data_IF_662739327482
#
_entry.id   IF_662739327482
#
_cell.length_a   1.000
_cell.length_b   1.000
_cell.length_c   1.000
_cell.angle_alpha   90.00
_cell.angle_beta   90.00
_cell.angle_gamma   90.00
#
_symmetry.space_group_name_H-M   'P 1'
#
loop_
_entity.id
_entity.type
_entity.pdbx_description
1 polymer ?
#
# COMPACT_ATOMS: atom_id res chain seq x y z
N UNK A 1 26.78 10.25 12.47
CA UNK A 1 25.07 10.52 11.72
C UNK A 1 24.31 10.09 12.86
N UNK A 2 23.50 11.40 13.36
CA UNK A 2 22.60 11.32 14.45
C UNK A 2 21.22 10.86 14.18
N UNK A 3 20.70 10.27 14.32
CA UNK A 3 19.16 9.52 14.07
C UNK A 3 18.16 10.44 15.17
N UNK A 4 17.45 11.43 14.57
CA UNK A 4 16.54 12.00 15.65
C UNK A 4 14.84 11.72 15.08
N UNK A 5 14.30 11.30 15.82
CA UNK A 5 13.11 10.62 15.42
C UNK A 5 12.05 12.13 16.33
N UNK A 6 11.52 12.33 14.86
CA UNK A 6 10.70 13.66 15.42
C UNK A 6 9.16 13.35 14.96
N UNK A 7 8.47 12.31 14.45
CA UNK A 7 6.97 12.34 14.38
C UNK A 7 6.85 10.87 14.40
N UNK A 8 5.83 10.79 14.89
CA UNK A 8 5.14 9.25 15.10
C UNK A 8 5.06 8.00 13.90
N UNK A 9 5.65 6.83 14.60
CA UNK A 9 5.45 6.22 13.26
C UNK A 9 4.65 5.89 12.53
N UNK A 10 4.72 5.60 11.47
CA UNK A 10 3.36 5.40 10.24
C UNK A 10 3.43 3.91 9.70
N UNK A 11 2.42 3.23 9.81
CA UNK A 11 2.94 2.00 9.30
C UNK A 11 1.55 2.20 7.43
N UNK A 12 2.23 2.26 6.90
CA UNK A 12 1.60 2.25 5.52
C UNK A 12 1.70 0.71 5.21
N UNK A 13 0.13 0.47 4.53
CA UNK A 13 0.14 -0.74 4.39
C UNK A 13 -0.70 -1.31 2.84
N UNK A 14 0.14 -1.73 2.05
CA UNK A 14 -0.27 -1.53 0.43
C UNK A 14 -1.99 -2.78 0.99
N UNK A 15 -2.45 -2.83 -0.11
CA UNK A 15 -3.64 -3.75 0.31
C UNK A 15 -3.85 -4.36 -0.71
N UNK A 16 -4.22 -5.61 -1.19
CA UNK A 16 -4.77 -5.73 -2.73
C UNK A 16 -5.74 -6.77 -2.34
N UNK A 17 -7.12 -6.92 -3.46
CA UNK A 17 -8.20 -7.85 -3.02
C UNK A 17 -8.95 -8.09 -4.65
N UNK A 18 -8.96 -9.19 -4.32
CA UNK A 18 -9.35 -10.16 -5.35
C UNK A 18 -10.92 -10.63 -5.39
N UNK A 19 -11.78 -10.46 -6.24
CA UNK A 19 -13.47 -10.75 -5.83
C UNK A 19 -13.69 -11.47 -7.44
N UNK A 20 -15.21 -11.89 -7.19
CA UNK A 20 -15.93 -12.34 -8.51
C UNK A 20 -16.56 -11.67 -8.83
N UNK A 21 -16.59 -10.21 -8.47
CA UNK A 21 -18.18 -9.33 -8.73
C UNK A 21 -17.79 -8.36 -7.76
N UNK A 22 -18.15 -6.78 -8.08
CA UNK A 22 -17.75 -5.79 -7.33
C UNK A 22 -18.45 -5.05 -6.08
N UNK A 23 -19.44 -6.22 -5.64
CA UNK A 23 -20.44 -5.71 -4.61
C UNK A 23 -20.00 -6.67 -3.29
N UNK A 24 -19.70 -5.93 -2.26
CA UNK A 24 -19.57 -7.35 -0.85
C UNK A 24 -20.65 -7.97 -0.70
N UNK A 25 -20.87 -8.74 0.09
CA UNK A 25 -21.86 -10.03 0.43
C UNK A 25 -22.97 -10.30 -0.53
N UNK A 26 -22.65 -9.85 -1.78
CA UNK A 26 -23.26 -10.36 -3.04
C UNK A 26 -22.52 -11.12 -4.11
N UNK A 27 -21.30 -10.93 -3.75
CA UNK A 27 -20.38 -11.85 -4.51
C UNK A 27 -19.00 -12.16 -3.28
N UNK A 28 -17.98 -13.23 -4.37
CA UNK A 28 -17.05 -13.51 -3.15
C UNK A 28 -15.88 -12.81 -2.87
N UNK A 29 -15.66 -12.78 -1.95
CA UNK A 29 -14.26 -12.38 -1.65
C UNK A 29 -13.14 -13.57 -1.80
N UNK A 30 -12.17 -13.34 -2.77
CA UNK A 30 -11.30 -14.58 -3.17
C UNK A 30 -10.03 -14.69 -2.84
N UNK A 31 -9.37 -13.52 -2.88
CA UNK A 31 -8.21 -13.54 -1.87
C UNK A 31 -7.48 -11.90 -1.17
N UNK A 32 -7.00 -11.57 -0.65
CA UNK A 32 -5.96 -11.00 0.30
C UNK A 32 -4.89 -10.63 0.09
N UNK A 33 -3.75 -9.68 0.03
CA UNK A 33 -2.45 -9.77 -0.32
C UNK A 33 -2.59 -7.97 0.71
N UNK A 34 -1.32 -8.29 1.44
CA UNK A 34 -0.62 -7.03 1.44
C UNK A 34 0.74 -6.97 2.00
N UNK A 35 1.39 -6.13 2.04
CA UNK A 35 2.86 -5.25 1.77
C UNK A 35 2.85 -4.18 2.98
N UNK A 36 3.57 -4.05 4.16
CA UNK A 36 3.67 -3.03 5.06
C UNK A 36 4.97 -2.05 4.72
N UNK A 37 5.06 -0.55 4.91
CA UNK A 37 6.04 0.08 4.85
C UNK A 37 5.97 0.96 6.11
N UNK A 38 6.90 1.15 7.24
CA UNK A 38 6.89 1.87 7.90
C UNK A 38 7.85 3.06 7.46
N UNK A 39 6.92 4.39 8.25
CA UNK A 39 8.09 5.18 7.92
C UNK A 39 9.07 5.08 8.62
N UNK A 40 10.39 5.60 8.21
CA UNK A 40 11.26 5.49 9.15
C UNK A 40 11.87 7.06 8.89
N UNK A 41 12.96 6.80 10.13
CA UNK A 41 13.51 7.64 10.79
C UNK A 41 14.21 8.87 9.91
N UNK A 42 14.70 10.10 10.13
CA UNK A 42 14.75 11.16 9.52
C UNK A 42 16.23 11.17 10.00
N UNK A 43 17.32 10.73 8.88
CA UNK A 43 18.41 11.38 8.67
C UNK A 43 18.51 12.45 8.74
N UNK A 44 19.09 12.47 9.71
CA UNK A 44 19.49 14.05 9.89
C UNK A 44 21.06 15.05 9.79
N UNK A 45 21.33 14.91 8.67
CA UNK A 45 22.96 15.43 8.74
C UNK A 45 22.84 16.72 9.51
N UNK A 46 23.51 16.78 10.64
CA UNK A 46 23.65 17.98 11.75
C UNK A 46 24.76 19.14 10.94
N UNK A 47 25.17 18.57 10.32
CA UNK A 47 25.85 19.69 9.61
C UNK A 47 25.64 20.26 8.39
N UNK A 48 24.61 19.76 7.71
CA UNK A 48 23.63 20.21 6.29
C UNK A 48 22.14 20.58 6.35
N UNK A 49 21.60 20.25 7.58
CA UNK A 49 20.65 20.52 8.01
C UNK A 49 19.59 19.51 7.12
N UNK A 50 20.07 18.26 6.37
CA UNK A 50 19.21 17.52 5.24
C UNK A 50 18.23 16.26 5.76
N UNK A 51 16.96 16.46 6.29
CA UNK A 51 16.06 15.61 6.60
C UNK A 51 15.63 14.92 5.36
N UNK A 52 16.07 13.43 4.95
CA UNK A 52 15.12 12.54 4.11
C UNK A 52 14.64 11.84 4.77
N UNK A 53 13.57 11.74 4.54
CA UNK A 53 12.03 10.70 4.95
C UNK A 53 12.49 9.68 4.35
N UNK A 54 12.66 8.02 4.16
CA UNK A 54 12.16 7.01 3.67
C UNK A 54 11.41 6.14 4.28
N UNK A 55 10.61 5.08 3.52
CA UNK A 55 10.15 3.96 4.09
C UNK A 55 10.61 2.86 4.09
N UNK A 56 10.63 2.27 4.94
CA UNK A 56 10.94 0.59 5.50
C UNK A 56 10.19 -0.02 5.14
N UNK A 57 10.50 -0.99 4.49
CA UNK A 57 9.36 -2.24 4.03
C UNK A 57 9.81 -3.32 5.21
N UNK A 58 8.44 -3.96 5.64
CA UNK A 58 8.69 -4.70 6.26
C UNK A 58 9.54 -6.10 5.56
N UNK A 59 9.93 -7.09 6.45
CA UNK A 59 10.72 -8.31 4.98
C UNK A 59 9.01 -9.66 5.03
N UNK A 60 8.26 -9.26 5.46
CA UNK A 60 6.84 -10.39 5.41
C UNK A 60 6.15 -9.69 4.42
N UNK A 61 5.58 -10.73 3.84
CA UNK A 61 4.07 -10.32 3.06
C UNK A 61 3.02 -11.26 3.76
N UNK A 62 1.94 -10.61 3.61
CA UNK A 62 0.55 -11.22 3.74
C UNK A 62 -0.13 -11.91 2.54
N UNK A 63 -0.53 -13.24 2.63
CA UNK A 63 -1.23 -13.72 1.36
C UNK A 63 -2.27 -14.56 1.82
N UNK A 64 -3.33 -14.63 1.28
CA UNK A 64 -4.59 -15.51 1.95
C UNK A 64 -5.39 -15.69 0.38
N UNK A 65 -6.03 -17.11 0.10
CA UNK A 65 -7.16 -17.46 -0.48
C UNK A 65 -8.31 -17.33 0.59
N UNK A 66 -9.52 -17.24 0.18
CA UNK A 66 -10.71 -17.19 1.00
C UNK A 66 -11.52 -18.18 0.49
N UNK A 67 -12.37 -18.57 0.99
CA UNK A 67 -13.25 -19.31 0.61
C UNK A 67 -14.74 -18.64 0.01
N UNK A 68 -15.16 -19.27 -1.04
CA UNK A 68 -16.53 -18.46 -1.28
C UNK A 68 -17.49 -18.23 0.16
N UNK A 69 -18.10 -16.99 0.20
CA UNK A 69 -18.83 -16.80 1.11
C UNK A 69 -20.50 -17.13 1.07
N UNK A 70 -21.04 -17.92 2.07
CA UNK A 70 -22.66 -18.43 2.54
C UNK A 70 -23.32 -17.31 1.40
N UNK A 71 -23.88 -17.18 0.50
CA UNK A 71 -24.80 -16.81 -0.21
C UNK A 71 -24.67 -16.19 -1.21
N UNK A 72 -23.34 -15.67 -1.05
CA UNK A 72 -22.30 -15.02 -2.57
C UNK A 72 -22.86 -15.46 -3.68
N UNK A 73 -22.76 -15.05 -4.94
CA UNK A 73 -22.75 -15.65 -6.26
C UNK A 73 -21.90 -14.63 -7.17
N UNK A 74 -21.23 -15.17 -7.80
CA UNK A 74 -19.96 -14.80 -8.95
C UNK A 74 -21.26 -13.99 -9.35
N UNK A 75 -20.83 -12.65 -10.09
CA UNK A 75 -21.04 -11.78 -10.86
C UNK A 75 -20.74 -12.16 -12.46
N UNK A 76 -21.89 -12.36 -12.77
CA UNK A 76 -21.56 -13.00 -14.32
C UNK A 76 -20.72 -11.92 -15.73
N UNK A 77 -21.13 -10.85 -15.31
CA UNK A 77 -20.18 -10.14 -16.59
C UNK A 77 -18.55 -9.89 -15.68
N UNK A 78 -18.14 -10.00 -14.24
CA UNK A 78 -17.11 -9.74 -14.14
C UNK A 78 -16.34 -11.29 -13.88
N UNK A 79 -17.22 -12.50 -14.40
CA UNK A 79 -16.59 -13.78 -14.90
C UNK A 79 -15.99 -13.62 -16.29
N UNK A 80 -17.75 -13.18 -17.03
CA UNK A 80 -17.27 -13.52 -18.41
C UNK A 80 -16.00 -12.13 -18.64
N UNK A 81 -15.85 -10.82 -18.45
CA UNK A 81 -15.37 -10.19 -18.97
C UNK A 81 -13.68 -9.91 -18.25
N UNK A 82 -13.26 -10.56 -17.23
CA UNK A 82 -12.13 -10.98 -16.74
C UNK A 82 -11.94 -11.91 -16.34
N UNK A 83 -12.21 -12.95 -15.72
CA UNK A 83 -11.76 -14.33 -15.09
C UNK A 83 -11.62 -15.08 -16.02
N UNK A 84 -12.91 -15.42 -17.18
CA UNK A 84 -12.92 -15.84 -18.34
C UNK A 84 -12.40 -15.65 -19.19
N UNK A 85 -11.62 -14.17 -19.10
CA UNK A 85 -11.25 -13.61 -20.39
C UNK A 85 -10.23 -14.56 -21.72
N UNK A 86 -9.81 -15.20 -21.06
CA UNK A 86 -8.51 -16.13 -21.53
C UNK A 86 -8.15 -16.88 -20.94
N UNK A 87 -7.03 -17.76 -21.02
CA UNK A 87 -6.65 -19.18 -20.20
C UNK A 87 -5.89 -18.06 -19.15
N UNK A 88 -5.01 -16.74 -19.45
CA UNK A 88 -4.20 -16.77 -18.18
C UNK A 88 -4.87 -16.44 -17.35
N UNK A 89 -6.49 -15.46 -16.67
CA UNK A 89 -6.90 -14.82 -16.58
C UNK A 89 -8.08 -16.12 -15.52
N UNK A 90 -8.53 -17.14 -16.37
CA UNK A 90 -8.73 -18.35 -15.85
C UNK A 90 -7.91 -19.56 -15.20
N UNK A 91 -6.37 -19.22 -15.21
CA UNK A 91 -5.37 -19.63 -14.63
C UNK A 91 -5.09 -18.94 -13.26
N UNK A 92 -5.31 -17.65 -13.06
CA UNK A 92 -5.26 -16.79 -12.15
C UNK A 92 -6.42 -17.16 -11.29
N UNK A 93 -7.99 -17.02 -11.39
CA UNK A 93 -9.50 -17.83 -10.93
C UNK A 93 -9.07 -18.94 -10.14
N UNK A 94 -8.50 -19.80 -11.06
CA UNK A 94 -7.74 -21.48 -10.30
C UNK A 94 -7.12 -21.37 -9.17
N UNK A 95 -6.20 -20.01 -9.23
CA UNK A 95 -4.84 -20.35 -8.19
C UNK A 95 -6.04 -19.60 -7.00
N UNK A 96 -6.61 -19.07 -6.89
CA UNK A 96 -7.33 -18.14 -5.83
C UNK A 96 -8.42 -19.40 -5.13
N UNK A 97 -8.36 -20.37 -6.00
CA UNK A 97 -9.84 -21.68 -5.49
C UNK A 97 -8.38 -22.79 -4.15
N UNK A 98 -7.28 -22.65 -4.33
CA UNK A 98 -5.91 -22.92 -3.93
C UNK A 98 -5.97 -23.02 -2.27
N UNK A 99 -6.10 -23.30 -1.44
CA UNK A 99 -5.22 -23.57 -0.27
C UNK A 99 -6.79 -22.09 0.66
N UNK A 100 -7.75 -22.66 0.38
CA UNK A 100 -8.64 -21.69 1.03
C UNK A 100 -9.18 -21.55 2.52
N UNK A 101 -9.52 -20.28 3.07
CA UNK A 101 -9.83 -20.34 4.49
C UNK A 101 -10.60 -19.74 4.69
N UNK A 102 -11.54 -19.89 5.54
CA UNK A 102 -12.86 -19.23 6.05
C UNK A 102 -12.45 -17.53 6.13
N UNK A 103 -13.39 -16.47 5.80
CA UNK A 103 -12.85 -15.04 6.13
C UNK A 103 -12.37 -14.81 7.14
N UNK A 104 -13.46 -15.16 8.06
CA UNK A 104 -13.33 -15.10 9.45
C UNK A 104 -11.44 -15.13 9.43
N UNK A 105 -11.41 -16.56 9.50
CA UNK A 105 -9.87 -17.00 9.82
C UNK A 105 -8.97 -16.19 8.88
N UNK A 106 -9.06 -15.50 7.74
CA UNK A 106 -8.31 -14.79 6.75
C UNK A 106 -8.10 -13.37 7.72
N UNK A 107 -9.42 -12.98 7.98
CA UNK A 107 -9.10 -11.44 8.63
C UNK A 107 -8.37 -11.44 9.89
N UNK A 108 -8.49 -12.43 10.53
CA UNK A 108 -7.42 -12.93 11.84
C UNK A 108 -6.25 -12.82 11.89
N UNK A 109 -6.00 -13.42 10.70
CA UNK A 109 -4.15 -13.98 10.37
C UNK A 109 -3.95 -12.57 9.87
N UNK A 110 -4.58 -11.89 9.31
CA UNK A 110 -4.42 -10.37 8.64
C UNK A 110 -3.99 -9.70 9.86
N UNK A 111 -5.40 -9.37 10.44
CA UNK A 111 -4.71 -8.63 12.12
C UNK A 111 -3.77 -9.28 12.86
N UNK A 112 -3.39 -10.30 12.82
CA UNK A 112 -2.17 -11.24 14.07
C UNK A 112 -0.62 -10.47 13.02
N UNK A 113 -0.85 -10.50 11.86
CA UNK A 113 0.18 -10.19 10.90
C UNK A 113 0.53 -8.87 10.91
N UNK A 114 -0.76 -7.73 10.86
CA UNK A 114 -0.17 -6.42 11.12
C UNK A 114 -0.01 -6.03 12.37
N UNK A 115 -0.28 -6.76 13.39
CA UNK A 115 0.28 -6.45 14.58
C UNK A 115 1.67 -6.80 15.03
N UNK A 116 1.94 -7.69 14.05
CA UNK A 116 3.21 -8.19 14.09
C UNK A 116 4.05 -6.89 13.48
N UNK A 117 4.05 -6.39 12.10
CA UNK A 117 4.11 -5.25 11.44
C UNK A 117 4.10 -4.31 12.07
N UNK A 118 3.19 -3.61 12.90
CA UNK A 118 2.99 -3.03 14.07
C UNK A 118 4.38 -2.89 15.36
N UNK A 119 4.25 -4.23 15.43
CA UNK A 119 5.54 -3.88 16.64
C UNK A 119 6.86 -4.07 16.05
N UNK A 120 6.85 -4.33 14.73
CA UNK A 120 8.50 -4.07 14.11
C UNK A 120 8.51 -2.74 14.03
N UNK A 121 7.77 -2.03 13.29
CA UNK A 121 7.42 -0.35 13.29
C UNK A 121 7.80 0.44 14.13
N UNK A 122 7.21 0.57 15.56
CA UNK A 122 7.12 0.56 16.91
C UNK A 122 9.28 0.02 17.26
N UNK A 123 9.76 -0.18 17.30
CA UNK A 123 11.20 -0.93 17.46
C UNK A 123 11.55 0.61 17.83
N UNK A 124 12.27 0.72 19.17
CA UNK A 124 12.41 1.85 20.05
C UNK A 124 11.71 3.02 19.92
N UNK A 125 10.34 2.67 19.95
CA UNK A 125 9.17 4.11 19.90
C UNK A 125 8.45 3.86 21.11
N UNK A 126 7.75 4.64 22.13
CA UNK A 126 6.74 4.46 22.85
C UNK A 126 5.98 4.97 22.59
N UNK A 127 5.44 4.99 21.77
CA UNK A 127 4.36 6.29 21.01
C UNK A 127 2.96 5.15 20.44
N UNK A 128 2.50 5.51 19.89
CA UNK A 128 1.37 5.13 19.13
C UNK A 128 1.73 4.63 17.69
N UNK A 129 1.88 3.47 16.99
CA UNK A 129 1.75 3.61 15.50
C UNK A 129 0.27 3.36 14.80
N UNK A 130 0.20 4.54 14.13
CA UNK A 130 -1.16 4.75 13.00
C UNK A 130 -0.62 3.61 12.26
N UNK A 131 -1.76 2.90 11.55
CA UNK A 131 -2.09 1.79 10.23
C UNK A 131 -2.72 2.38 9.86
N UNK A 132 -2.20 2.69 8.29
CA UNK A 132 -3.20 3.57 7.26
C UNK A 132 -3.33 2.49 6.10
N UNK A 133 -4.31 1.78 5.81
CA UNK A 133 -4.24 1.21 4.33
C UNK A 133 -3.71 2.09 2.74
N UNK A 134 -3.41 1.33 2.09
CA UNK A 134 -2.76 2.23 0.98
C UNK A 134 -3.74 1.39 0.11
N UNK A 135 -4.46 1.97 -1.38
CA UNK A 135 -4.73 1.22 -2.41
C UNK A 135 -4.96 2.28 -3.56
N UNK A 136 -5.37 0.78 -4.78
CA UNK A 136 -5.47 1.73 -6.08
C UNK A 136 -6.41 0.80 -6.43
N UNK A 137 -7.59 0.88 -7.61
CA UNK A 137 -8.53 2.07 -6.57
C UNK A 137 -8.80 1.66 -4.93
N UNK A 138 -8.24 3.01 -4.32
CA UNK A 138 -8.81 2.72 -2.51
C UNK A 138 -9.77 2.14 -2.51
N UNK A 139 -10.99 2.81 -2.88
CA UNK A 139 -12.24 2.81 -2.20
C UNK A 139 -12.87 1.43 -2.83
N UNK A 140 -12.38 0.34 -3.83
CA UNK A 140 -12.94 -0.83 -4.10
C UNK A 140 -12.40 -2.23 -2.67
N UNK A 141 -10.85 -1.74 -2.63
CA UNK A 141 -10.38 -2.62 -1.83
C UNK A 141 -10.76 -2.23 -0.18
N UNK A 142 -11.12 -0.80 -0.08
CA UNK A 142 -11.20 -0.91 1.45
C UNK A 142 -12.34 -0.64 1.68
N UNK A 143 -13.70 -0.76 0.75
CA UNK A 143 -15.04 -1.84 1.12
C UNK A 143 -14.76 -3.07 1.13
N UNK A 144 -13.96 -3.37 0.77
CA UNK A 144 -14.05 -5.46 0.46
C UNK A 144 -13.25 -5.58 1.91
N UNK A 145 -12.04 -4.84 2.36
CA UNK A 145 -11.59 -5.14 3.81
C UNK A 145 -12.91 -4.96 4.94
N UNK A 146 -13.57 -3.74 4.74
CA UNK A 146 -14.34 -3.22 5.70
C UNK A 146 -15.26 -4.55 5.94
N UNK A 147 -16.27 -4.83 4.85
CA UNK A 147 -16.89 -5.92 4.34
C UNK A 147 -16.26 -6.93 4.87
N UNK A 148 -15.22 -7.64 4.73
CA UNK A 148 -14.55 -9.13 5.56
C UNK A 148 -14.60 -8.64 6.61
N UNK A 149 -14.15 -7.68 7.16
CA UNK A 149 -13.91 -7.72 9.26
C UNK A 149 -15.17 -7.39 9.73
N UNK A 150 -16.17 -6.81 9.20
CA UNK A 150 -17.99 -7.38 9.14
C UNK A 150 -18.02 -8.73 9.15
N UNK A 151 -17.92 -9.05 8.29
CA UNK A 151 -18.55 -10.76 8.15
C UNK A 151 -18.02 -11.55 9.24
N UNK A 152 -16.41 -11.28 9.79
CA UNK A 152 -15.60 -11.48 10.51
C UNK A 152 -16.22 -11.82 12.18
N UNK A 153 -17.09 -10.41 12.30
CA UNK A 153 -17.49 -10.01 13.59
C UNK A 153 -16.30 -9.21 14.62
N UNK A 154 -15.20 -8.96 13.96
CA UNK A 154 -14.03 -8.64 14.01
C UNK A 154 -13.87 -6.90 13.95
N UNK A 155 -13.74 -6.04 14.81
CA UNK A 155 -12.96 -4.56 14.98
C UNK A 155 -12.16 -4.70 13.42
N UNK A 156 -12.24 -3.94 12.67
CA UNK A 156 -10.97 -3.03 11.32
C UNK A 156 -10.00 -2.62 12.11
N UNK A 157 -8.26 -3.01 11.94
CA UNK A 157 -7.66 -2.61 12.91
C UNK A 157 -7.79 -1.01 11.76
N UNK A 158 -7.63 -1.05 10.55
CA UNK A 158 -7.98 0.43 9.78
C UNK A 158 -8.92 1.93 10.49
N UNK A 159 -9.75 0.92 11.12
CA UNK A 159 -10.87 2.10 11.48
C UNK A 159 -11.44 2.60 10.24
N UNK A 160 -11.78 4.33 9.68
CA UNK A 160 -12.15 4.75 9.34
C UNK A 160 -11.01 5.48 8.19
N UNK A 161 -9.64 5.04 8.42
CA UNK A 161 -8.52 5.59 7.60
C UNK A 161 -8.52 4.75 6.05
N UNK A 162 -7.65 5.48 5.45
CA UNK A 162 -7.53 5.32 4.00
C UNK A 162 -7.05 6.03 2.96
N UNK A 163 -6.02 5.61 2.41
CA UNK A 163 -5.16 6.24 1.39
C UNK A 163 -5.35 5.78 0.32
N UNK A 164 -6.27 6.55 -1.00
CA UNK A 164 -6.08 6.09 -2.33
C UNK A 164 -5.09 7.00 -2.82
N UNK A 165 -4.48 5.83 -3.77
CA UNK A 165 -3.26 6.01 -4.05
C UNK A 165 -3.14 7.66 -5.39
N UNK A 166 -4.28 7.48 -6.05
CA UNK A 166 -4.88 8.37 -6.94
C UNK A 166 -5.10 9.74 -6.62
N UNK A 167 -5.60 9.43 -5.33
CA UNK A 167 -6.48 10.95 -4.37
C UNK A 167 -4.99 11.42 -3.98
N UNK A 168 -3.76 10.93 -3.46
CA UNK A 168 -2.85 11.16 -2.83
C UNK A 168 -2.14 11.86 -3.96
N UNK A 169 -1.67 11.34 -5.14
CA UNK A 169 -1.17 11.89 -6.32
C UNK A 169 -1.49 13.15 -6.58
N UNK A 170 -2.79 13.34 -6.88
CA UNK A 170 -3.54 14.25 -7.22
C UNK A 170 -3.20 15.57 -6.19
N UNK A 171 -3.03 15.17 -4.70
CA UNK A 171 -2.70 16.54 -4.40
C UNK A 171 -1.75 16.73 -4.06
N UNK A 172 -0.41 16.01 -4.05
CA UNK A 172 1.00 15.84 -4.84
C UNK A 172 1.16 16.80 -5.97
N UNK A 173 0.79 16.47 -7.11
CA UNK A 173 1.06 17.28 -8.24
C UNK A 173 -0.13 18.10 -8.28
N UNK A 174 -0.80 19.14 -7.57
CA UNK A 174 -1.61 19.97 -7.01
C UNK A 174 -2.70 20.19 -8.94
N UNK A 175 -2.98 18.91 -8.59
CA UNK A 175 -4.04 18.47 -9.76
C UNK A 175 -5.23 18.55 -9.29
N UNK A 176 -6.26 18.45 -10.23
CA UNK A 176 -7.97 18.82 -10.37
C UNK A 176 -8.37 17.59 -10.84
N UNK A 177 -8.08 17.25 -11.84
CA UNK A 177 -8.63 16.58 -12.62
C UNK A 177 -7.64 14.82 -12.44
N UNK A 178 -8.78 13.57 -11.83
CA UNK A 178 -8.19 11.95 -12.09
C UNK A 178 -7.84 11.72 -13.05
N UNK A 179 -8.20 12.36 -14.23
CA UNK A 179 -7.80 11.60 -15.78
C UNK A 179 -5.93 11.97 -15.95
N UNK A 180 -5.29 13.06 -14.68
CA UNK A 180 -3.78 13.62 -15.12
C UNK A 180 -3.31 12.70 -14.17
N UNK A 181 -3.55 12.16 -13.13
CA UNK A 181 -3.23 10.91 -11.85
C UNK A 181 -3.31 9.38 -12.43
N UNK A 182 -4.18 9.19 -13.71
CA UNK A 182 -4.48 7.29 -13.95
C UNK A 182 -2.85 7.25 -14.05
N UNK A 183 -2.80 5.81 -13.55
CA UNK A 183 -1.56 4.59 -13.43
C UNK A 183 -0.86 5.17 -14.91
N UNK A 184 -1.71 5.21 -16.00
CA UNK A 184 -0.55 5.46 -17.27
C UNK A 184 0.03 7.10 -17.12
N UNK A 185 -0.34 7.78 -16.40
CA UNK A 185 0.81 9.20 -15.76
C UNK A 185 1.89 8.81 -15.14
N UNK A 186 1.72 7.87 -14.67
CA UNK A 186 2.85 7.38 -13.36
C UNK A 186 4.71 7.78 -13.96
N UNK A 187 5.16 7.75 -12.98
CA UNK A 187 7.04 7.79 -13.75
C UNK A 187 7.37 6.07 -13.72
N UNK A 188 7.96 5.96 -14.64
CA UNK A 188 8.40 4.36 -14.66
C UNK A 188 9.20 4.06 -13.70
N UNK A 189 9.92 5.27 -12.98
CA UNK A 189 10.63 5.37 -12.10
C UNK A 189 10.34 4.77 -10.67
N UNK A 190 8.65 5.02 -10.87
CA UNK A 190 8.05 4.28 -9.39
C UNK A 190 7.75 2.96 -9.32
N UNK A 191 7.94 2.74 -10.67
CA UNK A 191 8.01 0.66 -10.81
C UNK A 191 8.89 0.56 -10.33
N UNK A 192 8.91 -1.17 -9.76
CA UNK A 192 9.48 -2.16 -9.83
C UNK A 192 9.58 -2.77 -10.82
N UNK A 193 10.28 -3.56 -11.38
CA UNK A 193 9.94 -4.51 -12.53
C UNK A 193 10.42 -5.75 -11.92
N UNK A 194 10.54 -5.94 -10.27
CA UNK A 194 10.78 -7.53 -9.75
C UNK A 194 9.20 -7.32 -9.09
N UNK A 195 8.29 -6.42 -9.24
CA UNK A 195 6.75 -6.94 -8.51
C UNK A 195 6.08 -6.26 -9.73
N UNK A 196 5.93 -6.92 -10.88
CA UNK A 196 4.94 -6.35 -11.89
C UNK A 196 3.50 -7.05 -11.39
N UNK A 197 2.55 -6.07 -12.12
CA UNK A 197 0.95 -6.33 -11.58
C UNK A 197 0.61 -7.61 -12.30
N UNK A 198 0.05 -8.70 -11.65
CA UNK A 198 -0.25 -9.63 -12.01
C UNK A 198 -1.66 -10.80 -11.95
N UNK A 199 -2.47 -9.25 -11.47
CA UNK A 199 -3.78 -10.08 -10.53
C UNK A 199 -3.76 -11.37 -9.90
N UNK A 200 -2.61 -11.07 -8.90
CA UNK A 200 -2.05 -12.09 -8.03
C UNK A 200 -2.34 -10.80 -6.63
N UNK A 201 -3.31 -11.49 -5.41
CA UNK A 201 -3.51 -10.21 -4.72
C UNK A 201 -2.32 -9.47 -4.03
N UNK A 202 -1.05 -10.72 -3.48
CA UNK A 202 0.20 -10.57 -2.73
C UNK A 202 0.96 -9.78 -3.89
N UNK A 203 1.15 -10.01 -5.13
CA UNK A 203 2.00 -9.45 -6.28
C UNK A 203 1.87 -7.92 -6.23
N UNK A 204 0.29 -7.59 -6.85
CA UNK A 204 -0.34 -6.42 -6.68
C UNK A 204 -0.23 -5.94 -6.11
N UNK A 205 -0.63 -6.01 -4.43
CA UNK A 205 0.05 -5.34 -3.26
C UNK A 205 1.41 -5.00 -2.80
N UNK A 206 2.00 -5.77 -3.80
CA UNK A 206 3.79 -5.61 -3.79
C UNK A 206 4.19 -4.67 -4.94
N UNK A 207 3.33 -4.97 -5.44
CA UNK A 207 4.10 -4.03 -7.20
C UNK A 207 3.15 -2.22 -6.92
N UNK A 208 2.14 -2.54 -6.16
CA UNK A 208 1.29 -0.92 -5.99
C UNK A 208 2.07 -0.41 -4.55
N UNK A 209 2.76 -0.89 -3.37
CA UNK A 209 3.40 -0.59 -2.52
C UNK A 209 4.58 -0.09 -2.88
N UNK A 210 5.40 -0.60 -3.44
CA UNK A 210 6.69 0.27 -4.05
C UNK A 210 6.29 1.39 -4.61
N UNK A 211 5.29 1.29 -5.74
CA UNK A 211 5.07 2.64 -5.83
C UNK A 211 4.52 3.78 -5.41
N UNK A 212 3.88 3.59 -4.73
CA UNK A 212 3.72 4.14 -3.14
C UNK A 212 4.73 4.72 -2.52
N UNK A 213 5.69 3.75 -2.11
CA UNK A 213 6.71 4.41 -1.69
C UNK A 213 7.22 5.43 -2.27
N UNK A 214 8.00 5.02 -3.25
CA UNK A 214 8.97 5.71 -4.43
C UNK A 214 7.72 7.15 -4.70
N UNK A 215 6.67 6.88 -4.62
CA UNK A 215 5.60 8.46 -4.83
C UNK A 215 5.99 9.10 -3.58
N UNK A 216 5.87 8.72 -2.13
CA UNK A 216 5.71 8.82 -1.11
C UNK A 216 7.00 9.81 -0.74
N UNK A 217 8.12 9.01 -1.14
CA UNK A 217 9.30 9.71 -0.85
C UNK A 217 9.78 10.86 -1.85
N UNK A 218 9.22 10.73 -2.83
CA UNK A 218 10.00 11.94 -4.01
C UNK A 218 9.03 13.21 -3.37
N UNK A 219 7.92 12.90 -3.09
CA UNK A 219 6.88 13.65 -2.64
C UNK A 219 7.50 14.47 -1.02
N UNK A 220 7.80 13.90 -0.31
CA UNK A 220 8.60 14.42 1.29
C UNK A 220 9.73 14.91 0.88
N UNK A 221 10.68 14.37 -0.05
CA UNK A 221 11.84 15.33 -0.59
C UNK A 221 11.67 16.39 -1.33
N UNK A 222 10.89 16.88 -2.01
CA UNK A 222 10.12 18.62 -3.07
C UNK A 222 10.12 19.26 -2.15
N UNK A 223 9.99 19.13 -1.02
CA UNK A 223 9.33 20.00 -0.31
C UNK A 223 10.15 21.34 0.01
N UNK A 224 9.03 22.74 0.38
CA UNK A 224 10.23 23.86 -0.04
C UNK A 224 11.75 23.83 0.91
N UNK A 225 12.13 22.79 1.91
CA UNK A 225 13.18 22.62 2.62
C UNK A 225 14.29 22.03 2.37
N UNK A 226 13.67 20.81 1.38
CA UNK A 226 14.87 20.24 0.52
C UNK A 226 15.22 21.07 -0.95
N UNK A 227 14.49 21.85 -1.11
CA UNK A 227 14.59 22.68 -2.49
C UNK A 227 15.71 23.67 -1.65
N UNK A 228 15.61 24.23 -0.82
CA UNK A 228 16.59 25.09 0.37
C UNK A 228 18.01 24.61 0.45
N UNK A 229 17.97 23.24 0.91
CA UNK A 229 18.72 22.60 1.50
C UNK A 229 19.99 21.69 -0.07
N UNK A 230 19.08 21.61 -1.08
CA UNK A 230 19.63 21.41 -2.58
C UNK A 230 20.29 22.83 -3.43
N UNK A 231 20.04 23.52 -2.95
CA UNK A 231 20.13 25.20 -3.35
C UNK A 231 21.39 25.84 -2.45
N UNK A 232 21.92 25.57 -0.96
CA UNK A 232 22.70 25.58 -0.35
C UNK A 232 23.58 24.61 -0.42
N UNK A 233 23.59 23.50 -0.79
CA UNK A 233 24.91 22.63 -1.07
C UNK A 233 25.33 22.78 -2.72
N UNK A 234 24.24 23.36 -3.64
CA UNK A 234 25.21 23.66 -5.02
C UNK A 234 25.64 25.01 -4.72
N UNK A 235 25.24 26.05 -3.76
CA UNK A 235 26.03 27.00 -3.66
C UNK A 235 27.16 26.95 -2.42
N UNK A 236 27.26 25.96 -1.79
CA UNK A 236 28.99 25.09 -1.06
C UNK A 236 29.93 24.72 -2.21
N UNK A 237 29.23 23.66 -2.90
CA UNK A 237 29.68 23.37 -4.04
C UNK A 237 30.55 24.42 -5.07
N UNK A 238 29.87 25.31 -5.19
CA UNK A 238 30.11 26.40 -6.23
C UNK A 238 31.15 27.49 -5.25
N UNK A 239 31.62 27.55 -4.17
CA UNK A 239 32.14 28.64 -3.41
C UNK A 239 33.09 27.32 -2.92
N UNK A 240 33.40 26.02 -3.28
CA UNK A 240 34.51 25.36 -2.66
C UNK A 240 34.75 24.88 -1.48
N UNK A 241 33.74 24.96 -0.61
CA UNK A 241 33.38 24.17 0.57
C UNK A 241 33.36 22.76 0.71
N UNK A 242 32.79 21.97 -0.58
CA UNK A 242 32.52 20.55 -0.93
C UNK A 242 32.80 20.36 -2.05
N UNK A 243 33.50 19.10 -1.77
CA UNK A 243 33.74 18.43 -3.59
C UNK A 243 32.15 17.59 -4.00
#
# INVERSE_FOLDING_TARGET
MYWERVDDPTLFVSVDMESDGPVPYRNNFLSVGAVAYATDVYVVNRRWGIKCRALRRFPDFFSQNIRAQKGAMPDEATMENFWHKDEHHMSLYQATQINQIPVEQAMRNLTEWLMIAKNWASQGYYGQVDIIPVARPGPFDFHWFSAGYEMSGMENPFGNKGLDMQSYLLGVRRKVHFGDVKASTWKDSWSNPCYPHTHIAVEDAAAQGEVFRNMYEEALNRGPRSMLALQKLREQRRLGFID
#
